data_IF_185501394934
#
_entry.id   IF_185501394934
#
_cell.length_a   1.000
_cell.length_b   1.000
_cell.length_c   1.000
_cell.angle_alpha   90.00
_cell.angle_beta   90.00
_cell.angle_gamma   90.00
#
_symmetry.space_group_name_H-M   'P 1'
#
loop_
_entity.id
_entity.type
_entity.pdbx_description
1 polymer ?
#
# COMPACT_ATOMS: atom_id res chain seq x y z
N UNK A 1 -0.59 26.58 5.80
CA UNK A 1 -1.19 26.04 6.83
C UNK A 1 -2.44 25.79 6.61
N UNK A 2 -3.38 27.07 7.52
CA UNK A 2 -4.89 27.03 7.79
C UNK A 2 -5.62 26.85 5.95
N UNK A 3 -5.41 27.05 4.93
CA UNK A 3 -6.01 26.69 3.46
C UNK A 3 -5.91 25.30 3.29
N UNK A 4 -4.44 24.55 3.94
CA UNK A 4 -4.82 23.03 3.70
C UNK A 4 -5.61 22.27 4.27
N UNK A 5 -5.47 22.99 5.93
CA UNK A 5 -6.50 22.14 6.81
C UNK A 5 -8.03 22.99 6.48
N UNK A 6 -8.51 23.80 5.75
CA UNK A 6 -9.95 23.79 5.62
C UNK A 6 -10.27 22.93 4.02
N UNK A 7 -9.31 23.19 3.30
CA UNK A 7 -9.38 21.69 2.01
C UNK A 7 -9.54 20.22 2.41
N UNK A 8 -8.89 19.82 3.44
CA UNK A 8 -9.05 18.47 4.27
C UNK A 8 -10.59 18.56 4.78
N UNK A 9 -10.47 19.59 5.23
CA UNK A 9 -12.29 19.41 6.71
C UNK A 9 -13.13 19.69 5.63
N UNK A 10 -12.85 20.78 4.44
CA UNK A 10 -14.15 20.49 2.77
C UNK A 10 -14.39 18.79 2.54
N UNK A 11 -13.11 18.44 2.34
CA UNK A 11 -13.18 16.91 1.38
C UNK A 11 -13.64 15.98 2.44
N UNK A 12 -13.44 15.96 3.40
CA UNK A 12 -14.08 15.47 4.78
C UNK A 12 -15.72 15.24 4.84
N UNK A 13 -16.01 16.37 4.86
CA UNK A 13 -17.16 17.17 4.57
C UNK A 13 -18.24 16.12 3.82
N UNK A 14 -17.35 16.74 2.45
CA UNK A 14 -18.12 16.20 1.52
C UNK A 14 -18.36 14.70 0.94
N UNK A 15 -17.20 14.06 1.97
CA UNK A 15 -17.59 12.07 1.82
C UNK A 15 -18.67 11.70 2.64
N UNK A 16 -18.61 12.54 3.89
CA UNK A 16 -19.39 11.79 5.07
C UNK A 16 -21.01 12.57 4.27
N UNK A 17 -21.19 13.88 3.78
CA UNK A 17 -22.05 14.07 3.39
C UNK A 17 -22.92 12.93 2.10
N UNK A 18 -22.14 12.56 1.24
CA UNK A 18 -22.51 11.08 0.00
C UNK A 18 -22.73 10.46 1.06
N UNK A 19 -22.07 9.52 2.06
CA UNK A 19 -22.32 8.39 2.53
C UNK A 19 -23.40 8.34 3.39
N UNK A 20 -24.04 9.95 3.84
CA UNK A 20 -25.27 10.00 4.55
C UNK A 20 -26.65 9.58 3.62
N UNK A 21 -26.32 10.56 2.77
CA UNK A 21 -27.12 10.14 1.73
C UNK A 21 -27.40 9.38 0.76
N UNK A 22 -26.62 8.60 0.55
CA UNK A 22 -26.50 6.77 0.20
C UNK A 22 -27.15 5.98 1.25
N UNK A 23 -26.89 6.20 2.30
CA UNK A 23 -28.01 5.55 3.46
C UNK A 23 -28.93 5.73 3.17
N UNK A 24 -29.81 7.38 2.99
CA UNK A 24 -30.98 7.75 3.38
C UNK A 24 -31.42 7.49 2.69
N UNK A 25 -31.60 7.27 0.79
CA UNK A 25 -31.84 7.13 -0.07
C UNK A 25 -31.86 5.39 -0.25
N UNK A 26 -31.14 4.76 -0.11
CA UNK A 26 -31.18 3.29 0.39
C UNK A 26 -32.35 2.16 0.78
N UNK A 27 -33.43 2.20 -0.08
CA UNK A 27 -34.67 1.31 0.85
C UNK A 27 -34.35 0.61 1.69
N UNK A 28 -34.52 0.27 2.95
CA UNK A 28 -34.02 -0.67 4.05
C UNK A 28 -34.91 -1.68 3.73
N UNK A 29 -35.44 -2.41 2.75
CA UNK A 29 -36.35 -3.46 2.94
C UNK A 29 -35.50 -4.90 3.05
N UNK A 30 -36.53 -5.11 3.84
CA UNK A 30 -36.18 -6.10 5.36
C UNK A 30 -35.17 -6.85 4.73
N UNK A 31 -34.36 -6.51 5.68
CA UNK A 31 -32.65 -7.66 5.60
C UNK A 31 -33.37 -9.02 6.10
N UNK A 32 -33.40 -9.53 4.70
CA UNK A 32 -33.30 -11.01 4.16
C UNK A 32 -31.64 -11.46 4.81
N UNK A 33 -31.68 -12.76 5.74
CA UNK A 33 -30.88 -13.60 6.08
C UNK A 33 -29.60 -13.68 5.25
N UNK A 34 -30.12 -13.93 3.96
CA UNK A 34 -28.59 -13.80 2.43
C UNK A 34 -28.40 -12.83 2.24
N UNK A 35 -28.94 -11.79 2.17
CA UNK A 35 -27.94 -10.40 1.65
C UNK A 35 -26.67 -10.40 2.97
N UNK A 36 -26.96 -9.99 4.33
CA UNK A 36 -25.63 -10.14 5.18
C UNK A 36 -24.67 -11.21 4.81
N UNK A 37 -25.17 -12.65 4.27
CA UNK A 37 -24.02 -13.97 4.26
C UNK A 37 -23.00 -13.54 3.46
N UNK A 38 -21.74 -14.21 3.73
CA UNK A 38 -20.55 -14.18 2.75
C UNK A 38 -20.81 -14.44 1.44
N UNK A 39 -20.72 -13.89 0.29
CA UNK A 39 -20.67 -14.29 -0.68
C UNK A 39 -19.76 -15.50 -1.82
N UNK A 40 -19.91 -16.66 -1.52
CA UNK A 40 -19.40 -17.42 -1.98
C UNK A 40 -20.51 -18.39 -3.45
N UNK A 41 -20.61 -17.75 -4.38
CA UNK A 41 -21.59 -18.26 -5.58
C UNK A 41 -22.92 -18.42 -5.17
N UNK A 42 -22.98 -18.42 -3.68
CA UNK A 42 -24.72 -18.67 -3.29
C UNK A 42 -24.29 -19.71 -2.50
N UNK A 43 -23.14 -20.39 -2.01
CA UNK A 43 -23.50 -21.21 -1.05
C UNK A 43 -22.62 -20.99 0.10
N UNK A 44 -23.07 -21.80 1.25
CA UNK A 44 -22.86 -21.53 2.26
C UNK A 44 -21.27 -21.73 2.42
N UNK A 45 -20.35 -20.48 3.12
CA UNK A 45 -19.07 -20.94 3.18
C UNK A 45 -18.12 -21.83 3.90
N UNK A 46 -17.16 -22.84 2.77
CA UNK A 46 -16.94 -24.01 3.70
C UNK A 46 -15.67 -23.95 4.49
N UNK A 47 -15.62 -22.82 5.04
CA UNK A 47 -14.20 -22.20 5.62
C UNK A 47 -14.54 -21.21 6.38
N UNK A 48 -13.87 -20.81 7.64
CA UNK A 48 -13.79 -19.64 7.80
C UNK A 48 -13.04 -18.94 6.74
N UNK A 49 -12.93 -17.66 6.54
CA UNK A 49 -12.24 -16.90 5.77
C UNK A 49 -10.88 -16.48 5.97
N UNK A 50 -10.29 -17.14 7.25
CA UNK A 50 -9.04 -16.86 7.59
C UNK A 50 -8.11 -17.99 7.76
N UNK A 51 -8.02 -18.75 6.36
CA UNK A 51 -7.19 -19.61 6.00
C UNK A 51 -5.74 -18.92 5.95
N UNK A 52 -4.64 -19.65 6.05
CA UNK A 52 -3.42 -18.58 6.01
C UNK A 52 -3.26 -19.05 4.70
N UNK A 53 -2.29 -17.63 4.24
CA UNK A 53 -2.78 -16.87 3.33
C UNK A 53 -1.27 -17.65 2.65
N UNK A 54 -0.41 -17.48 1.44
CA UNK A 54 0.36 -17.67 0.68
C UNK A 54 1.59 -16.95 1.10
N UNK A 55 2.68 -17.58 1.64
CA UNK A 55 3.80 -17.22 2.51
C UNK A 55 5.18 -16.29 1.20
N UNK A 56 4.38 -16.12 -0.45
CA UNK A 56 5.08 -15.45 -1.29
C UNK A 56 4.32 -13.97 -1.01
N UNK A 57 3.24 -13.69 -0.70
CA UNK A 57 3.14 -12.29 -0.29
C UNK A 57 3.30 -11.56 0.77
N UNK A 58 3.93 -12.54 1.81
CA UNK A 58 4.79 -11.98 3.30
C UNK A 58 5.98 -11.87 2.69
N UNK A 59 6.51 -12.46 1.79
CA UNK A 59 7.96 -12.12 1.16
C UNK A 59 7.87 -11.06 0.21
N UNK A 60 6.96 -10.65 -0.93
CA UNK A 60 6.90 -9.15 -0.99
C UNK A 60 6.54 -7.90 -0.47
N UNK A 61 5.80 -8.52 0.64
CA UNK A 61 5.69 -7.71 1.58
C UNK A 61 7.17 -6.89 2.78
N UNK A 62 7.80 -8.62 2.81
CA UNK A 62 8.89 -7.77 3.01
C UNK A 62 9.81 -7.59 2.47
N UNK A 63 9.78 -7.12 1.32
CA UNK A 63 11.05 -6.40 0.21
C UNK A 63 10.61 -4.99 0.10
N UNK A 64 9.41 -5.05 -0.19
CA UNK A 64 8.13 -3.39 -0.50
C UNK A 64 9.01 -2.64 1.25
N UNK A 65 8.63 -3.42 2.36
CA UNK A 65 9.41 -2.38 3.70
C UNK A 65 10.59 -2.24 3.67
N UNK A 66 11.79 -3.13 3.40
CA UNK A 66 12.79 -3.05 3.62
C UNK A 66 13.13 -1.53 1.92
N UNK A 67 12.78 -1.72 1.04
CA UNK A 67 12.93 -0.90 -0.10
C UNK A 67 12.17 0.44 0.43
N UNK A 68 11.08 0.44 1.07
CA UNK A 68 10.33 1.69 1.48
C UNK A 68 11.30 2.92 2.48
N UNK A 69 12.16 2.21 3.44
CA UNK A 69 12.97 2.45 4.24
C UNK A 69 14.37 2.96 3.86
N UNK A 70 14.78 2.23 2.97
CA UNK A 70 15.96 2.75 1.59
C UNK A 70 15.53 4.26 0.90
N UNK A 71 14.12 4.35 0.78
CA UNK A 71 14.01 5.29 -0.46
C UNK A 71 13.87 6.65 0.68
N UNK A 72 13.31 6.48 1.91
CA UNK A 72 13.60 7.57 3.25
C UNK A 72 15.25 8.45 3.12
N UNK A 73 16.07 7.44 3.31
CA UNK A 73 17.33 7.50 3.14
C UNK A 73 17.88 8.23 2.02
N UNK A 74 17.15 8.08 0.61
CA UNK A 74 18.19 8.85 -0.14
C UNK A 74 16.91 10.16 -0.53
N UNK A 75 15.70 10.53 0.26
CA UNK A 75 14.60 11.48 -0.14
C UNK A 75 16.02 13.02 -0.02
N UNK A 76 16.37 12.94 1.17
CA UNK A 76 17.07 13.85 1.72
C UNK A 76 18.06 14.71 0.77
N UNK A 77 18.86 14.03 -0.34
CA UNK A 77 19.78 14.47 -1.56
C UNK A 77 19.37 15.22 -2.36
N UNK A 78 17.57 15.63 -2.71
CA UNK A 78 16.74 16.65 -3.25
C UNK A 78 17.00 18.32 -2.76
N UNK A 79 17.37 17.89 -1.58
CA UNK A 79 17.12 19.45 -0.52
C UNK A 79 18.88 19.64 -0.18
N UNK A 80 19.80 19.21 -0.68
CA UNK A 80 21.21 19.62 -0.63
C UNK A 80 21.98 20.46 -1.12
N UNK A 81 22.07 21.77 -0.64
CA UNK A 81 22.50 22.93 -1.86
C UNK A 81 24.13 22.77 -2.31
N UNK A 82 24.58 23.50 -3.26
CA UNK A 82 25.53 23.06 -4.42
C UNK A 82 27.11 22.79 -3.72
N UNK A 83 27.51 23.03 -2.48
CA UNK A 83 28.63 22.90 -1.76
C UNK A 83 28.72 21.74 -1.52
N UNK A 84 27.79 20.81 -1.23
CA UNK A 84 28.29 19.36 -0.93
C UNK A 84 27.77 17.94 -1.45
N UNK A 85 28.03 18.53 -3.13
CA UNK A 85 27.23 17.79 -3.97
C UNK A 85 27.85 16.65 -4.34
N UNK A 86 29.02 16.67 -4.70
CA UNK A 86 30.62 15.81 -5.39
C UNK A 86 30.15 14.76 -4.45
N UNK A 87 30.67 14.98 -3.15
CA UNK A 87 30.79 13.79 -2.57
C UNK A 87 29.19 12.99 -1.84
N UNK A 88 28.25 13.49 -1.54
CA UNK A 88 26.91 13.16 -1.29
C UNK A 88 26.26 12.64 -2.78
N UNK A 89 26.74 12.91 -3.75
CA UNK A 89 26.77 11.96 -5.53
C UNK A 89 27.24 10.83 -5.44
N UNK A 90 28.31 10.90 -4.77
CA UNK A 90 29.06 9.55 -5.16
C UNK A 90 28.68 8.62 -4.00
N UNK A 91 28.55 8.78 -2.84
CA UNK A 91 28.17 7.91 -1.73
C UNK A 91 26.49 7.06 -2.32
N UNK A 92 25.97 8.28 -2.96
CA UNK A 92 23.85 8.02 -3.12
C UNK A 92 23.87 7.11 -4.17
N UNK A 93 25.09 7.25 -5.32
CA UNK A 93 25.66 6.55 -6.69
C UNK A 93 26.04 4.94 -6.04
N UNK A 94 26.71 4.52 -4.93
CA UNK A 94 27.09 3.58 -4.43
C UNK A 94 26.04 3.19 -4.00
N UNK A 95 25.26 3.82 -3.08
CA UNK A 95 24.16 3.28 -2.33
C UNK A 95 23.17 2.75 -3.10
N UNK A 96 22.54 3.57 -4.38
CA UNK A 96 21.78 2.99 -5.65
C UNK A 96 22.36 1.61 -6.31
N UNK A 97 23.42 1.68 -6.52
CA UNK A 97 24.10 0.61 -6.97
C UNK A 97 24.36 -0.59 -6.10
N UNK A 98 24.26 -0.55 -5.10
CA UNK A 98 23.78 -1.62 -3.92
C UNK A 98 22.26 -1.82 -3.90
N UNK A 99 21.62 -0.94 -3.74
CA UNK A 99 20.18 -1.27 -4.22
C UNK A 99 19.75 -2.26 -5.16
N UNK A 100 19.94 -1.26 -6.34
CA UNK A 100 19.87 -2.20 -7.45
C UNK A 100 20.61 -3.82 -7.26
N UNK A 101 21.62 -4.04 -6.59
CA UNK A 101 22.32 -5.26 -6.60
C UNK A 101 21.32 -6.22 -5.78
N UNK A 102 21.04 -5.88 -4.70
CA UNK A 102 20.07 -6.76 -3.77
C UNK A 102 18.68 -7.08 -4.47
N UNK A 103 18.15 -6.36 -5.27
CA UNK A 103 16.91 -6.59 -5.81
C UNK A 103 17.51 -7.86 -7.12
N UNK A 104 18.20 -7.46 -7.52
CA UNK A 104 18.74 -8.39 -8.65
C UNK A 104 18.73 -9.66 -7.82
N UNK A 105 19.40 -9.81 -7.23
CA UNK A 105 19.92 -11.20 -6.51
C UNK A 105 18.58 -11.73 -5.72
N UNK A 106 17.78 -10.73 -4.99
CA UNK A 106 16.25 -11.26 -4.71
C UNK A 106 15.79 -12.07 -5.99
N UNK A 107 15.58 -11.18 -7.39
CA UNK A 107 14.92 -11.55 -8.49
C UNK A 107 15.57 -13.36 -9.20
N UNK A 108 16.72 -12.93 -8.86
CA UNK A 108 17.69 -14.35 -9.55
C UNK A 108 16.96 -15.77 -8.65
N UNK A 109 16.74 -15.26 -7.36
CA UNK A 109 16.66 -16.32 -6.35
C UNK A 109 15.38 -17.21 -6.43
N UNK A 110 14.38 -16.68 -7.32
CA UNK A 110 13.29 -17.03 -8.23
C UNK A 110 12.01 -17.00 -6.74
N UNK A 111 12.39 -16.81 -5.65
CA UNK A 111 11.49 -15.82 -4.78
C UNK A 111 10.11 -15.21 -4.74
N UNK A 112 10.52 -14.33 -5.72
CA UNK A 112 9.40 -13.34 -6.63
C UNK A 112 8.46 -14.77 -7.70
N UNK A 113 8.87 -15.60 -8.04
CA UNK A 113 8.12 -16.27 -9.30
C UNK A 113 6.97 -16.79 -9.05
N UNK A 114 6.27 -16.58 -9.76
CA UNK A 114 4.34 -16.61 -9.40
C UNK A 114 4.79 -18.81 -10.12
N UNK A 115 4.11 -19.61 -9.09
CA UNK A 115 3.94 -20.60 -9.78
C UNK A 115 2.47 -20.31 -9.83
N UNK A 116 2.03 -20.83 -11.23
CA UNK A 116 0.80 -21.11 -11.26
C UNK A 116 0.26 -22.51 -10.70
#
# INVERSE_FOLDING_TARGET
MIFMFYNIMISLLILISFMIFSMLVTKINKIKKEKPSPYECGFEPWSMNRLPFSMKFYMILIIFISFDLELIILLPLMFFNSFFIINSCLINLLFFIILSMSLYWEWSSSLLKWQE
#
